data_IF_495975237569
#
_entry.id   IF_495975237569
#
_cell.length_a   1.000
_cell.length_b   1.000
_cell.length_c   1.000
_cell.angle_alpha   90.00
_cell.angle_beta   90.00
_cell.angle_gamma   90.00
#
_symmetry.space_group_name_H-M   'P 1'
#
loop_
_entity.id
_entity.type
_entity.pdbx_description
1 polymer ?
#
# COMPACT_ATOMS: atom_id res chain seq x y z
N UNK A 1 6.31 0.30 -12.43
CA UNK A 1 7.42 -0.90 -12.15
C UNK A 1 7.30 -1.58 -14.08
N UNK A 2 8.04 -1.97 -14.70
CA UNK A 2 8.38 -2.51 -16.17
C UNK A 2 8.26 -3.67 -16.09
N UNK A 3 7.47 -4.97 -16.54
CA UNK A 3 7.99 -6.30 -17.03
C UNK A 3 7.69 -6.71 -18.28
N UNK A 4 8.03 -8.08 -18.59
CA UNK A 4 8.06 -8.34 -19.79
C UNK A 4 7.18 -9.98 -19.73
N UNK A 5 6.94 -10.04 -18.47
CA UNK A 5 6.15 -11.28 -18.20
C UNK A 5 4.78 -11.49 -18.47
N UNK A 6 3.90 -13.10 -18.41
CA UNK A 6 2.96 -12.62 -18.98
C UNK A 6 2.27 -11.80 -17.98
N UNK A 7 0.49 -11.17 -18.27
CA UNK A 7 0.11 -10.72 -17.61
C UNK A 7 -0.98 -11.09 -16.19
N UNK A 8 -0.59 -12.36 -16.75
CA UNK A 8 -1.42 -13.45 -15.62
C UNK A 8 -0.06 -14.12 -14.50
N UNK A 9 0.78 -13.74 -14.55
CA UNK A 9 2.16 -13.98 -13.84
C UNK A 9 2.53 -12.64 -13.23
N UNK A 10 2.31 -11.63 -13.21
CA UNK A 10 2.37 -10.46 -13.38
C UNK A 10 1.57 -10.39 -11.93
N UNK A 11 0.18 -10.34 -12.05
CA UNK A 11 -0.51 -9.92 -11.73
C UNK A 11 -0.43 -10.89 -10.07
N UNK A 12 -0.15 -12.44 -10.28
CA UNK A 12 -0.19 -13.31 -9.36
C UNK A 12 0.76 -13.34 -7.98
N UNK A 13 1.83 -12.13 -8.81
CA UNK A 13 2.61 -11.96 -7.84
C UNK A 13 2.14 -10.46 -7.36
N UNK A 14 1.62 -9.38 -8.41
CA UNK A 14 0.67 -8.39 -7.42
C UNK A 14 0.25 -9.13 -5.97
N UNK A 15 -0.73 -9.69 -6.50
CA UNK A 15 -1.79 -10.40 -5.31
C UNK A 15 -1.10 -10.95 -4.48
N UNK A 16 0.22 -12.07 -4.26
CA UNK A 16 1.03 -12.27 -3.62
C UNK A 16 1.71 -11.37 -2.41
N UNK A 17 2.05 -10.02 -3.33
CA UNK A 17 2.90 -9.12 -2.67
C UNK A 17 1.64 -8.02 -1.83
N UNK A 18 0.41 -7.68 -2.53
CA UNK A 18 -0.28 -7.23 -1.72
C UNK A 18 -0.93 -7.95 -0.31
N UNK A 19 -1.27 -9.69 -0.22
CA UNK A 19 -1.41 -10.36 0.72
C UNK A 19 -0.27 -10.31 1.41
N UNK A 20 0.93 -10.34 1.36
CA UNK A 20 1.95 -10.52 2.55
C UNK A 20 2.22 -8.67 3.25
N UNK A 21 1.30 -7.76 2.68
CA UNK A 21 1.79 -6.38 3.41
C UNK A 21 0.41 -6.16 4.00
N UNK A 22 -0.32 -7.58 3.91
CA UNK A 22 -1.42 -7.20 4.63
C UNK A 22 -2.65 -5.84 3.90
N UNK A 23 -2.44 -6.10 2.66
CA UNK A 23 -2.81 -4.89 1.66
C UNK A 23 -4.52 -5.33 1.77
N UNK A 24 -6.02 -4.51 2.10
CA UNK A 24 -6.87 -4.92 1.52
C UNK A 24 -7.51 -4.83 0.19
N UNK A 25 -7.72 -5.16 -0.72
CA UNK A 25 -8.23 -4.87 -2.44
C UNK A 25 -9.54 -5.38 -2.70
N UNK A 26 -9.92 -5.13 -3.70
CA UNK A 26 -10.92 -5.25 -4.57
C UNK A 26 -10.63 -5.05 -5.71
N UNK A 27 -10.96 -5.68 -6.93
CA UNK A 27 -11.30 -6.08 -8.44
C UNK A 27 -12.19 -4.59 -8.91
N UNK A 28 -11.89 -3.74 -9.75
CA UNK A 28 -12.95 -3.14 -10.65
C UNK A 28 -12.59 -3.32 -11.79
N UNK A 29 -11.56 -3.75 -12.22
CA UNK A 29 -11.38 -4.08 -13.69
C UNK A 29 -10.69 -5.03 -14.06
N UNK A 30 -10.71 -6.01 -15.25
CA UNK A 30 -9.66 -6.92 -15.84
C UNK A 30 -8.50 -7.22 -14.99
N UNK A 31 -7.74 -6.00 -15.17
CA UNK A 31 -6.22 -5.65 -13.97
C UNK A 31 -6.25 -4.33 -13.68
N UNK A 32 -7.13 -4.01 -13.07
CA UNK A 32 -7.49 -2.55 -12.19
C UNK A 32 -7.83 -3.24 -10.82
N UNK A 33 -7.44 -2.61 -9.88
CA UNK A 33 -7.71 -3.15 -8.19
C UNK A 33 -7.71 -1.49 -7.51
N UNK A 34 -8.90 -1.39 -6.58
CA UNK A 34 -8.69 -0.51 -5.12
C UNK A 34 -7.73 -1.57 -4.20
N UNK A 35 -7.03 -0.41 -3.26
CA UNK A 35 -6.72 -1.21 -2.31
C UNK A 35 -6.16 0.07 -1.39
N UNK A 36 -6.85 -0.84 0.35
CA UNK A 36 -6.01 -0.27 1.17
C UNK A 36 -5.47 -0.29 2.52
N UNK A 37 -4.72 -0.11 2.66
CA UNK A 37 -3.39 -0.29 3.71
C UNK A 37 -3.47 0.37 4.48
N UNK A 38 -3.64 -0.23 5.56
CA UNK A 38 -3.01 0.29 7.24
C UNK A 38 -1.78 -0.37 7.85
N UNK A 39 -0.38 0.13 7.99
CA UNK A 39 0.67 -0.57 8.79
C UNK A 39 0.10 -0.56 10.00
N UNK A 40 -0.42 0.00 10.95
CA UNK A 40 -1.41 -0.56 12.11
C UNK A 40 -1.84 -2.01 12.45
N UNK A 41 -1.00 -2.55 11.69
CA UNK A 41 -1.87 -4.45 12.52
C UNK A 41 -0.42 -5.41 12.73
N UNK A 42 0.13 -5.28 13.80
CA UNK A 42 0.47 -6.48 14.34
C UNK A 42 -0.28 -7.30 14.76
N UNK A 43 -1.37 -8.06 14.02
CA UNK A 43 -2.13 -9.34 14.66
C UNK A 43 -1.00 -10.30 15.82
N UNK A 44 -1.25 -9.56 16.78
CA UNK A 44 -0.75 -10.28 17.75
C UNK A 44 -2.26 -10.19 19.23
N UNK A 45 -2.78 -11.47 19.52
CA UNK A 45 -3.49 -11.77 20.54
C UNK A 45 -2.42 -11.87 21.82
N UNK A 46 -2.58 -11.07 22.57
CA UNK A 46 -1.69 -10.41 23.51
C UNK A 46 -0.91 -9.72 23.98
N UNK A 47 -1.72 -8.63 25.25
CA UNK A 47 -1.04 -7.63 26.00
C UNK A 47 0.07 -6.76 25.91
N UNK A 48 -0.76 -5.82 25.93
CA UNK A 48 0.07 -4.61 27.01
C UNK A 48 1.25 -3.93 26.64
N UNK A 49 1.49 -2.98 25.86
CA UNK A 49 2.92 -2.33 25.78
C UNK A 49 2.74 -0.88 24.97
N UNK A 50 2.74 0.48 25.79
CA UNK A 50 2.30 1.43 25.30
C UNK A 50 3.07 2.01 23.73
N UNK A 51 2.39 2.89 22.82
CA UNK A 51 2.78 3.64 21.93
C UNK A 51 3.57 4.36 22.05
N UNK A 52 5.07 4.08 22.32
CA UNK A 52 6.00 4.75 21.93
C UNK A 52 6.04 5.83 20.62
N UNK A 53 5.20 6.95 20.72
CA UNK A 53 4.90 7.91 19.67
C UNK A 53 6.82 7.89 18.87
N UNK A 54 6.63 7.21 17.15
CA UNK A 54 7.74 7.40 16.09
C UNK A 54 7.22 8.59 16.06
N UNK A 55 7.32 9.91 16.45
CA UNK A 55 7.53 11.24 16.07
C UNK A 55 8.40 11.48 14.59
N UNK A 56 8.12 11.05 13.66
CA UNK A 56 8.18 11.60 12.41
C UNK A 56 7.71 12.35 11.76
N UNK A 57 8.67 13.51 12.05
CA UNK A 57 8.73 14.67 11.58
C UNK A 57 8.18 15.66 10.40
N UNK A 58 7.05 16.58 10.94
CA UNK A 58 6.24 17.61 10.04
C UNK A 58 5.53 18.15 10.96
N UNK A 59 6.29 19.29 11.21
CA UNK A 59 5.33 20.65 12.12
C UNK A 59 4.52 21.41 11.27
N UNK A 60 3.25 21.24 11.56
CA UNK A 60 2.54 22.47 11.85
C UNK A 60 1.32 22.37 12.65
N UNK A 61 1.29 23.25 13.72
CA UNK A 61 -0.07 23.37 14.79
C UNK A 61 -0.52 23.80 14.46
N UNK A 62 -2.28 23.02 14.70
CA UNK A 62 -3.31 23.41 15.79
C UNK A 62 -3.39 22.24 16.45
N UNK A 63 -3.80 22.38 17.71
CA UNK A 63 -4.62 21.84 18.66
C UNK A 63 -5.69 21.20 18.43
N UNK A 64 -6.51 20.28 18.58
CA UNK A 64 -7.39 19.65 18.91
C UNK A 64 -7.98 18.33 19.58
N UNK A 65 -8.24 17.80 20.77
CA UNK A 65 -8.53 16.62 21.15
C UNK A 65 -9.89 16.22 20.26
N UNK A 66 -9.69 15.23 19.31
CA UNK A 66 -10.74 14.12 19.09
C UNK A 66 -10.65 12.86 19.33
N UNK A 67 -11.25 11.42 20.26
CA UNK A 67 -10.58 10.64 20.12
C UNK A 67 -11.64 9.12 19.73
N UNK A 68 -11.46 9.66 18.30
CA UNK A 68 -12.05 8.50 17.38
C UNK A 68 -11.29 8.88 16.09
N UNK A 69 -10.43 10.27 15.98
CA UNK A 69 -9.94 10.56 14.68
C UNK A 69 -8.21 9.67 14.26
N UNK A 70 -7.78 9.54 15.22
CA UNK A 70 -6.36 8.43 15.51
C UNK A 70 -6.09 7.18 14.17
N UNK A 71 -7.43 6.91 14.38
CA UNK A 71 -7.18 5.10 13.15
C UNK A 71 -7.35 5.51 12.15
N UNK A 72 -7.38 6.69 11.37
CA UNK A 72 -6.86 7.08 10.19
C UNK A 72 -6.08 7.49 9.89
N UNK A 73 -4.99 8.22 10.53
CA UNK A 73 -3.83 9.33 9.96
C UNK A 73 -3.03 8.10 9.57
N UNK A 74 -3.32 6.71 9.44
CA UNK A 74 -2.19 5.59 9.24
C UNK A 74 -2.83 5.25 7.66
N UNK A 75 -4.07 5.49 7.59
CA UNK A 75 -4.82 4.60 5.77
C UNK A 75 -3.81 5.08 4.80
N UNK A 76 -3.40 4.50 4.03
CA UNK A 76 -3.72 5.06 2.39
C UNK A 76 -4.36 4.12 1.63
N UNK A 77 -4.94 4.79 1.06
CA UNK A 77 -5.88 3.98 -0.41
C UNK A 77 -5.10 4.60 -1.37
N UNK A 78 -5.36 3.47 -2.63
CA UNK A 78 -4.83 3.20 -3.52
C UNK A 78 -4.94 2.75 -4.52
N UNK A 79 -4.27 2.51 -5.84
CA UNK A 79 -5.29 2.23 -7.16
C UNK A 79 -3.72 1.08 -7.72
N UNK A 80 -4.42 -0.14 -8.38
CA UNK A 80 -3.39 -0.77 -8.81
C UNK A 80 -3.59 -0.98 -9.72
N UNK A 81 -2.95 -0.83 -11.15
CA UNK A 81 -3.35 -0.70 -12.49
C UNK A 81 -2.11 -1.19 -13.48
N UNK A 82 -2.38 -2.32 -14.10
CA UNK A 82 -1.57 -2.46 -15.36
C UNK A 82 -1.79 -2.42 -16.43
N UNK A 83 -0.71 -2.08 -17.56
CA UNK A 83 -1.45 -1.52 -19.09
C UNK A 83 -0.19 -1.83 -19.32
N UNK A 84 -0.76 -2.10 -21.14
CA UNK A 84 -0.11 -2.91 -22.45
C UNK A 84 0.44 -1.82 -22.56
N UNK A 85 1.93 -1.85 -22.82
CA UNK A 85 2.83 -0.82 -23.49
C UNK A 85 2.92 -0.86 -25.19
N UNK A 86 3.29 -0.05 -25.89
CA UNK A 86 3.68 -0.21 -27.68
C UNK A 86 4.92 -0.90 -27.64
N UNK A 87 5.88 -1.88 -27.01
CA UNK A 87 6.82 -2.20 -26.73
C UNK A 87 6.79 -3.90 -26.43
N UNK A 88 5.38 -4.12 -26.54
CA UNK A 88 4.71 -5.77 -25.89
C UNK A 88 5.00 -6.41 -24.67
N UNK A 89 5.42 -4.69 -23.53
CA UNK A 89 5.96 -4.84 -22.13
C UNK A 89 4.52 -4.21 -21.47
N UNK A 90 4.70 -4.72 -20.13
CA UNK A 90 3.51 -4.47 -18.95
C UNK A 90 4.51 -3.17 -18.35
N UNK A 91 3.38 -1.99 -17.72
CA UNK A 91 3.90 -1.57 -16.89
C UNK A 91 2.79 -1.42 -15.96
N UNK A 92 3.14 -1.60 -14.34
CA UNK A 92 2.15 -1.78 -13.21
C UNK A 92 2.78 -0.15 -12.71
N UNK A 93 1.52 0.74 -12.74
CA UNK A 93 1.43 1.43 -11.74
C UNK A 93 0.92 1.25 -10.91
N UNK A 94 1.46 2.33 -9.10
CA UNK A 94 0.03 2.53 -8.33
C UNK A 94 0.18 4.15 -8.25
N UNK A 95 -1.06 3.99 -7.35
CA UNK A 95 -1.93 5.73 -8.02
C UNK A 95 -2.26 5.47 -6.57
N UNK A 96 -1.39 6.87 -6.06
CA UNK A 96 -2.08 6.84 -4.51
C UNK A 96 -3.38 8.19 -4.68
N UNK A 97 -4.16 7.12 -3.93
CA UNK A 97 -6.20 8.34 -4.26
C UNK A 97 -6.12 8.85 -2.54
N UNK A 98 -5.54 8.31 -1.60
CA UNK A 98 -5.65 9.19 -0.27
C UNK A 98 -5.03 8.60 0.68
N UNK A 99 -4.46 9.82 2.00
CA UNK A 99 -3.46 9.36 2.75
C UNK A 99 -2.11 9.87 2.62
N UNK A 100 -1.21 9.41 3.82
CA UNK A 100 -0.10 10.28 3.97
C UNK A 100 0.40 10.26 2.27
N UNK A 101 1.55 11.43 1.63
CA UNK A 101 2.36 10.95 0.79
C UNK A 101 3.92 10.02 1.23
N UNK A 102 4.27 10.64 2.28
CA UNK A 102 5.78 9.71 2.34
C UNK A 102 5.21 8.03 2.72
N UNK A 103 4.17 7.70 3.30
CA UNK A 103 3.80 6.40 3.85
C UNK A 103 3.38 5.70 2.77
N UNK A 104 2.92 6.22 1.72
CA UNK A 104 2.95 5.86 0.20
C UNK A 104 3.74 5.33 -0.28
N UNK A 105 4.84 6.09 -0.45
CA UNK A 105 6.29 5.84 -0.80
C UNK A 105 6.66 4.48 0.23
N UNK A 106 6.68 4.22 1.28
CA UNK A 106 7.15 2.94 2.37
C UNK A 106 6.28 2.21 2.01
N UNK A 107 5.05 2.14 1.67
CA UNK A 107 4.64 1.35 0.97
C UNK A 107 4.47 0.69 -0.44
N UNK A 108 5.15 1.24 -1.49
CA UNK A 108 5.65 1.32 -3.41
C UNK A 108 6.85 0.51 -2.47
N UNK A 109 7.77 1.07 -1.90
CA UNK A 109 9.01 0.19 -1.73
C UNK A 109 9.19 -1.54 -1.09
N UNK A 110 8.10 -1.19 0.08
CA UNK A 110 7.66 -2.97 0.93
C UNK A 110 7.21 -3.60 -0.72
N UNK A 111 6.23 -2.73 -1.36
CA UNK A 111 5.86 -3.37 -2.38
C UNK A 111 6.62 -3.93 -3.47
N UNK A 112 7.52 -2.94 -4.17
CA UNK A 112 8.68 -3.39 -4.76
C UNK A 112 9.60 -4.24 -4.20
N UNK A 113 9.96 -4.52 -3.00
CA UNK A 113 11.08 -5.50 -2.30
C UNK A 113 9.98 -6.70 -2.42
N UNK A 114 8.59 -7.23 -2.34
CA UNK A 114 8.11 -8.39 -2.61
C UNK A 114 8.19 -8.57 -3.85
N UNK A 115 7.91 -8.08 -4.94
CA UNK A 115 7.82 -8.41 -6.05
C UNK A 115 9.48 -8.66 -6.80
N UNK A 116 10.37 -8.37 -6.34
CA UNK A 116 11.59 -8.64 -6.31
C UNK A 116 12.35 -9.99 -5.69
N UNK A 117 11.44 -10.80 -5.30
CA UNK A 117 11.58 -12.12 -4.92
C UNK A 117 11.83 -13.34 -6.27
N UNK A 118 11.79 -12.32 -7.45
CA UNK A 118 11.45 -13.42 -8.70
C UNK A 118 12.80 -12.71 -9.69
#
# INVERSE_FOLDING_TARGET
MQSRAHPREIMTEVLKALRELNVCWKKIGHYNMKCLWNPCVPSTEGMVGNPVQSNYFGDESTIIENDGATKSRNVVKFEVQLYKTTEEKYLLDLQRVQGPQFLFLDLCAAFLAQLRVL
#
